data_IF_941145551650
#
_entry.id   IF_941145551650
#
_cell.length_a   1.000
_cell.length_b   1.000
_cell.length_c   1.000
_cell.angle_alpha   90.00
_cell.angle_beta   90.00
_cell.angle_gamma   90.00
#
_symmetry.space_group_name_H-M   'P 1'
#
loop_
_entity.id
_entity.type
_entity.pdbx_description
1 polymer ?
#
# COMPACT_ATOMS: atom_id res chain seq x y z
N UNK A 1 2.11 11.84 1.61
CA UNK A 1 3.10 11.12 0.44
C UNK A 1 4.15 9.79 1.25
N UNK A 2 4.52 10.06 2.43
CA UNK A 2 5.23 9.74 3.03
C UNK A 2 4.41 7.78 3.04
N UNK A 3 3.75 8.18 4.21
CA UNK A 3 2.40 6.43 4.20
C UNK A 3 2.21 5.88 2.75
N UNK A 4 2.33 6.32 1.67
CA UNK A 4 2.47 5.68 0.32
C UNK A 4 3.39 5.20 0.11
N UNK A 5 4.53 6.21 0.05
CA UNK A 5 5.70 5.43 0.17
C UNK A 5 6.19 4.17 0.63
N UNK A 6 6.03 4.18 2.30
CA UNK A 6 6.08 3.22 3.28
C UNK A 6 5.20 1.92 2.92
N UNK A 7 3.72 2.01 1.92
CA UNK A 7 2.93 1.04 2.38
C UNK A 7 3.71 0.54 0.84
N UNK A 8 4.51 1.02 -0.46
CA UNK A 8 4.49 0.55 -1.85
C UNK A 8 5.74 -0.26 -1.01
N UNK A 9 6.73 0.26 -0.45
CA UNK A 9 8.05 -0.51 0.47
C UNK A 9 7.11 -2.01 0.75
N UNK A 10 6.61 -1.81 1.66
CA UNK A 10 5.72 -3.06 2.79
C UNK A 10 5.28 -4.13 1.23
N UNK A 11 4.82 -3.22 0.11
CA UNK A 11 4.08 -4.27 -0.96
C UNK A 11 5.19 -4.76 -1.55
N UNK A 12 6.49 -4.72 -2.07
CA UNK A 12 7.55 -4.63 -2.56
C UNK A 12 7.97 -5.88 -2.03
N UNK A 13 8.29 -5.46 -0.47
CA UNK A 13 9.06 -6.39 0.67
C UNK A 13 7.89 -7.78 1.07
N UNK A 14 6.56 -7.34 0.44
CA UNK A 14 5.74 -8.82 0.69
C UNK A 14 5.93 -9.49 -0.78
N UNK A 15 6.45 -9.30 -2.24
CA UNK A 15 6.18 -9.61 -3.08
C UNK A 15 7.82 -10.56 -3.21
N UNK A 16 8.86 -9.78 -3.22
CA UNK A 16 10.21 -9.98 -2.91
C UNK A 16 10.67 -11.25 -1.78
N UNK A 17 9.37 -11.47 -1.11
CA UNK A 17 9.70 -12.81 -0.21
C UNK A 17 8.42 -13.55 -0.15
N UNK A 18 7.86 -14.04 -1.40
CA UNK A 18 6.91 -14.77 -1.62
C UNK A 18 5.63 -14.63 -0.63
N UNK A 19 5.27 -13.69 -0.28
CA UNK A 19 4.72 -13.55 1.30
C UNK A 19 3.25 -13.17 0.67
N UNK A 20 2.50 -13.21 -0.29
CA UNK A 20 1.47 -12.27 -0.53
C UNK A 20 0.40 -13.52 -0.85
N UNK A 21 0.50 -14.93 -0.44
CA UNK A 21 -0.21 -15.62 -0.37
C UNK A 21 -0.25 -16.61 0.69
N UNK A 22 0.65 -15.65 2.03
CA UNK A 22 0.50 -16.50 3.30
C UNK A 22 -0.56 -16.14 3.89
N UNK A 23 -1.75 -15.23 3.71
CA UNK A 23 -2.79 -14.99 3.75
C UNK A 23 -3.49 -15.67 2.80
N UNK A 24 -4.37 -16.68 2.95
CA UNK A 24 -5.25 -17.23 1.41
C UNK A 24 -6.60 -16.39 1.35
N UNK A 25 -7.28 -15.71 2.38
CA UNK A 25 -8.27 -15.63 2.53
C UNK A 25 -8.46 -13.63 2.67
N UNK A 26 -9.75 -13.58 2.58
CA UNK A 26 -10.08 -11.95 3.20
C UNK A 26 -11.55 -12.17 3.46
N UNK A 27 -12.06 -11.17 4.79
CA UNK A 27 -10.46 -10.14 5.27
C UNK A 27 -9.91 -11.06 6.84
N UNK A 28 -10.37 -12.14 6.78
CA UNK A 28 -9.45 -12.77 7.47
C UNK A 28 -8.12 -13.15 6.62
N UNK A 29 -6.95 -13.96 8.09
CA UNK A 29 -6.05 -14.30 7.23
C UNK A 29 -5.84 -16.25 8.12
N UNK A 30 -5.97 -16.90 7.16
CA UNK A 30 -5.84 -18.25 7.88
C UNK A 30 -7.02 -18.73 8.88
N UNK A 31 -8.32 -17.61 8.22
CA UNK A 31 -9.56 -17.86 9.61
C UNK A 31 -9.54 -16.99 10.28
N UNK A 32 -8.57 -16.29 10.50
CA UNK A 32 -8.43 -15.60 11.95
C UNK A 32 -8.22 -14.15 11.87
N UNK A 33 -8.93 -13.25 12.69
CA UNK A 33 -8.73 -11.92 12.48
C UNK A 33 -7.19 -11.47 13.04
N UNK A 34 -6.93 -11.76 13.65
CA UNK A 34 -5.62 -11.64 14.41
C UNK A 34 -5.25 -13.04 14.35
N UNK A 35 -3.57 -13.40 13.10
CA UNK A 35 -3.69 -14.38 13.48
C UNK A 35 -2.53 -14.94 14.73
N UNK A 36 -2.53 -15.63 15.40
CA UNK A 36 -1.83 -16.03 16.58
C UNK A 36 -0.16 -16.39 16.83
N UNK A 37 -0.02 -17.28 15.63
CA UNK A 37 1.43 -17.56 15.17
C UNK A 37 2.55 -16.68 13.82
N UNK A 38 2.32 -15.34 14.32
CA UNK A 38 2.75 -14.93 12.96
C UNK A 38 4.58 -14.06 13.88
N UNK A 39 5.55 -14.59 13.19
CA UNK A 39 6.37 -14.18 13.57
C UNK A 39 7.12 -12.95 13.00
N UNK A 40 6.93 -11.60 13.84
CA UNK A 40 7.35 -10.70 13.40
C UNK A 40 8.64 -10.38 13.78
N UNK A 41 10.20 -11.14 14.41
CA UNK A 41 11.03 -11.13 15.01
C UNK A 41 12.13 -11.06 13.87
N UNK A 42 11.54 -12.19 12.76
CA UNK A 42 12.09 -12.76 11.87
C UNK A 42 11.32 -11.66 10.43
N UNK A 43 9.79 -10.82 10.37
CA UNK A 43 9.28 -10.82 9.43
C UNK A 43 10.36 -9.33 8.71
N UNK A 44 10.76 -8.49 9.23
CA UNK A 44 11.78 -7.16 8.38
C UNK A 44 13.10 -7.72 8.83
N UNK A 45 13.77 -8.23 8.99
CA UNK A 45 15.29 -8.16 8.89
C UNK A 45 16.13 -8.14 7.23
N UNK A 46 16.66 -7.03 7.03
CA UNK A 46 16.98 -6.61 5.73
C UNK A 46 18.04 -7.50 5.12
N UNK A 47 19.39 -8.03 6.29
CA UNK A 47 20.70 -8.89 5.61
C UNK A 47 20.42 -9.91 6.01
N UNK A 48 20.35 -11.41 5.79
CA UNK A 48 20.70 -12.26 7.08
C UNK A 48 22.10 -12.89 6.53
N UNK A 49 23.06 -12.31 6.04
CA UNK A 49 24.66 -12.97 5.86
C UNK A 49 24.46 -13.71 4.64
N UNK A 50 25.90 -14.27 3.94
CA UNK A 50 25.73 -14.40 2.73
C UNK A 50 25.80 -16.26 2.95
N UNK A 51 24.63 -16.48 1.76
CA UNK A 51 24.64 -17.72 1.51
C UNK A 51 22.74 -18.57 2.09
N UNK A 52 22.26 -17.54 2.74
CA UNK A 52 20.72 -17.62 3.12
C UNK A 52 20.37 -17.03 1.55
N UNK A 53 19.56 -17.60 0.99
CA UNK A 53 18.82 -17.16 0.27
C UNK A 53 17.16 -16.76 0.64
N UNK A 54 16.47 -15.86 -0.17
CA UNK A 54 15.07 -16.11 0.12
C UNK A 54 14.15 -16.39 -1.04
N UNK A 55 14.71 -17.50 -2.16
CA UNK A 55 14.35 -17.56 -3.41
C UNK A 55 13.60 -18.88 -3.08
N UNK A 56 12.37 -19.54 -3.17
CA UNK A 56 11.53 -20.89 -3.11
C UNK A 56 11.15 -20.56 -1.84
N UNK A 57 10.69 -19.88 -0.90
CA UNK A 57 10.48 -19.96 0.16
C UNK A 57 10.91 -20.05 1.35
N UNK A 58 11.78 -19.95 1.45
CA UNK A 58 12.81 -20.71 3.03
C UNK A 58 11.97 -20.03 4.30
N UNK A 59 11.65 -18.66 4.18
CA UNK A 59 11.04 -17.87 4.82
C UNK A 59 9.78 -18.79 5.64
N UNK A 60 9.43 -18.92 7.11
CA UNK A 60 8.80 -20.03 7.59
C UNK A 60 7.16 -19.29 7.32
N UNK A 61 5.78 -20.04 7.32
CA UNK A 61 4.53 -19.46 7.18
C UNK A 61 4.44 -18.66 7.66
N UNK A 62 4.97 -18.32 9.30
CA UNK A 62 4.72 -17.65 10.51
C UNK A 62 5.28 -15.88 9.94
N UNK A 63 7.01 -16.01 9.50
CA UNK A 63 7.20 -14.89 9.35
C UNK A 63 6.69 -14.32 7.92
N UNK A 64 5.90 -14.88 6.98
CA UNK A 64 5.71 -14.41 5.81
C UNK A 64 4.13 -14.46 5.90
N UNK A 65 3.52 -14.42 6.77
CA UNK A 65 2.14 -13.96 7.83
C UNK A 65 2.33 -12.72 7.80
N UNK A 66 3.51 -12.74 9.00
CA UNK A 66 3.52 -11.51 9.15
C UNK A 66 3.79 -10.45 8.53
N UNK A 67 4.66 -10.62 7.21
CA UNK A 67 4.90 -9.59 6.18
C UNK A 67 3.56 -9.22 5.42
N UNK A 68 2.69 -10.18 5.11
CA UNK A 68 1.61 -10.18 4.40
C UNK A 68 0.28 -9.35 5.67
N UNK A 69 0.26 -9.72 6.42
CA UNK A 69 -0.67 -9.05 7.30
C UNK A 69 -0.60 -7.67 7.78
N UNK A 70 0.70 -7.40 7.93
CA UNK A 70 1.43 -5.83 8.15
C UNK A 70 1.15 -5.13 6.66
N UNK A 71 1.17 -5.64 5.67
CA UNK A 71 0.64 -4.98 4.95
C UNK A 71 -0.12 -4.75 3.87
N UNK A 72 -1.36 -5.42 4.85
CA UNK A 72 -3.06 -5.15 5.50
C UNK A 72 -3.25 -4.21 5.79
N UNK A 73 -2.48 -4.03 7.11
CA UNK A 73 -2.57 -3.32 7.68
C UNK A 73 -1.98 -1.83 7.42
N UNK A 74 -1.10 -1.89 6.71
CA UNK A 74 -0.41 -0.71 6.35
C UNK A 74 -1.32 -0.02 5.15
N UNK A 75 -2.19 -0.87 4.32
CA UNK A 75 -2.86 -0.44 3.10
C UNK A 75 -4.42 -0.08 3.68
N UNK A 76 -4.72 -0.63 5.31
CA UNK A 76 -5.88 0.50 5.91
C UNK A 76 -5.13 1.64 6.50
N UNK A 77 -4.56 1.81 7.09
CA UNK A 77 -3.96 2.85 7.39
C UNK A 77 -3.42 4.32 6.24
N UNK A 78 -3.15 3.64 5.29
CA UNK A 78 -3.16 4.30 3.84
C UNK A 78 -4.22 4.96 3.46
N UNK A 79 -5.32 3.77 3.10
CA UNK A 79 -6.58 4.30 2.97
C UNK A 79 -7.49 5.76 4.05
N UNK A 80 -7.09 5.17 4.94
CA UNK A 80 -7.90 6.19 5.50
C UNK A 80 -6.94 7.41 5.79
N UNK A 81 -5.77 7.43 5.79
CA UNK A 81 -5.07 8.76 5.20
C UNK A 81 -5.67 9.35 3.86
N UNK A 82 -5.48 9.01 3.39
CA UNK A 82 -6.37 9.18 1.59
C UNK A 82 -7.17 9.50 1.45
N UNK A 83 -8.56 8.63 2.29
CA UNK A 83 -9.48 9.03 1.73
C UNK A 83 -9.71 10.26 2.61
N UNK A 84 -9.27 10.75 3.73
CA UNK A 84 -9.66 12.03 4.60
C UNK A 84 -8.71 13.10 3.66
N UNK A 85 -7.65 13.12 3.42
CA UNK A 85 -7.10 13.92 2.09
C UNK A 85 -7.73 14.22 0.91
N UNK A 86 -8.29 13.33 0.40
CA UNK A 86 -9.34 13.65 -1.15
C UNK A 86 -10.73 14.16 -0.25
N UNK A 87 -11.71 13.72 0.90
CA UNK A 87 -12.48 14.92 1.52
C UNK A 87 -11.57 16.28 1.68
N UNK A 88 -10.69 16.59 2.31
CA UNK A 88 -10.22 17.59 2.53
C UNK A 88 -10.15 18.39 1.00
N UNK A 89 -9.42 17.91 0.32
CA UNK A 89 -9.47 18.38 -1.20
C UNK A 89 -10.67 18.85 -1.72
N UNK A 90 -11.74 17.97 -1.69
CA UNK A 90 -13.19 18.46 -2.06
C UNK A 90 -13.77 19.85 -1.43
N UNK A 91 -13.76 19.65 0.12
CA UNK A 91 -13.80 20.71 0.96
C UNK A 91 -13.54 22.04 0.60
N UNK A 92 -12.08 21.90 -0.09
CA UNK A 92 -11.30 23.20 -0.50
C UNK A 92 -11.34 23.54 -1.98
N UNK A 93 -12.48 22.97 -2.99
CA UNK A 93 -12.84 22.72 -4.15
C UNK A 93 -11.94 22.45 -5.17
N UNK A 94 -10.87 21.58 -4.76
CA UNK A 94 -10.01 21.15 -5.43
C UNK A 94 -10.34 19.85 -5.90
N UNK A 95 -11.58 19.35 -6.63
CA UNK A 95 -12.64 18.62 -7.04
C UNK A 95 -11.73 17.69 -7.49
N UNK A 96 -11.11 17.85 -8.83
CA UNK A 96 -10.73 16.90 -9.43
C UNK A 96 -9.63 15.93 -9.13
N UNK A 97 -8.64 16.75 -8.32
CA UNK A 97 -7.47 15.69 -7.31
C UNK A 97 -8.48 14.85 -6.53
N UNK A 98 -9.27 15.56 -5.94
CA UNK A 98 -10.19 14.86 -5.06
C UNK A 98 -10.41 13.80 -5.39
N UNK A 99 -11.18 13.21 -6.40
CA UNK A 99 -11.98 12.25 -7.68
C UNK A 99 -10.69 11.52 -8.16
N UNK A 100 -9.88 12.10 -7.97
CA UNK A 100 -8.37 11.24 -8.70
C UNK A 100 -8.21 10.62 -7.90
N UNK A 101 -7.41 10.99 -6.82
CA UNK A 101 -7.22 10.12 -5.36
C UNK A 101 -8.22 9.63 -5.10
N UNK A 102 -9.59 9.59 -4.82
CA UNK A 102 -10.31 8.57 -4.10
C UNK A 102 -10.44 7.47 -5.60
N UNK A 103 -10.65 7.49 -6.49
CA UNK A 103 -10.97 6.57 -7.69
C UNK A 103 -9.39 5.70 -7.77
N UNK A 104 -8.19 6.44 -7.55
CA UNK A 104 -7.09 5.49 -7.35
C UNK A 104 -6.93 4.70 -6.75
N UNK A 105 -7.25 4.98 -5.24
CA UNK A 105 -7.41 4.64 -3.88
C UNK A 105 -8.41 3.15 -3.75
N UNK A 106 -9.69 3.31 -4.65
CA UNK A 106 -10.50 2.44 -3.93
C UNK A 106 -9.93 1.44 -5.38
N UNK A 107 -9.48 1.88 -6.70
CA UNK A 107 -8.99 1.01 -7.61
C UNK A 107 -8.08 -0.35 -6.54
N UNK A 108 -7.02 0.54 -5.90
CA UNK A 108 -5.66 0.09 -5.65
C UNK A 108 -6.51 -0.99 -4.40
N UNK A 109 -7.25 -0.39 -3.77
CA UNK A 109 -7.65 -1.40 -2.89
C UNK A 109 -8.71 -2.49 -3.57
N UNK A 110 -9.14 -2.35 -4.39
CA UNK A 110 -10.25 -3.33 -4.75
C UNK A 110 -9.27 -4.88 -5.84
N UNK A 111 -8.08 -3.85 -6.16
CA UNK A 111 -7.42 -4.76 -6.81
C UNK A 111 -6.34 -5.58 -5.74
N UNK A 112 -5.95 -5.18 -5.04
CA UNK A 112 -5.12 -5.77 -3.85
C UNK A 112 -5.83 -7.10 -3.12
N UNK A 113 -7.71 -6.43 -2.74
CA UNK A 113 -8.33 -7.78 -2.20
C UNK A 113 -8.58 -8.96 -3.59
N UNK A 114 -8.49 -8.68 -4.95
CA UNK A 114 -8.43 -9.32 -5.63
C UNK A 114 -6.86 -10.45 -6.13
N UNK A 115 -6.21 -9.74 -5.58
CA UNK A 115 -4.84 -10.70 -6.02
C UNK A 115 -4.96 -11.65 -4.73
N UNK A 116 -5.65 -11.47 -3.50
CA UNK A 116 -5.65 -12.63 -2.42
C UNK A 116 -7.19 -13.34 -2.98
N UNK A 117 -8.09 -12.99 -3.10
CA UNK A 117 -9.35 -13.92 -3.70
C UNK A 117 -9.21 -15.02 -5.29
N UNK A 118 -8.69 -14.02 -6.14
CA UNK A 118 -8.13 -14.77 -6.83
C UNK A 118 -6.59 -15.77 -7.53
N UNK A 119 -6.16 -15.96 -6.16
CA UNK A 119 -5.10 -16.59 -6.04
C UNK A 119 -3.66 -16.05 -6.60
N UNK A 120 -4.12 -14.56 -6.43
CA UNK A 120 -2.62 -14.23 -7.47
C UNK A 120 -2.43 -14.01 -8.97
N UNK A 121 -3.35 -13.45 -9.40
CA UNK A 121 -3.35 -13.54 -10.81
C UNK A 121 -2.48 -12.82 -11.83
N UNK A 122 -1.67 -13.03 -12.58
CA UNK A 122 -0.25 -12.07 -12.50
C UNK A 122 -0.79 -10.33 -13.31
N UNK A 123 -1.82 -11.06 -14.33
CA UNK A 123 -2.40 -9.24 -14.56
C UNK A 123 -3.05 -8.71 -13.62
N UNK A 124 -3.47 -8.98 -12.60
CA UNK A 124 -3.78 -7.93 -11.56
C UNK A 124 -3.33 -8.06 -10.66
N UNK A 125 -1.68 -8.40 -10.22
CA UNK A 125 -0.81 -7.68 -9.78
C UNK A 125 0.01 -6.70 -10.22
N UNK A 126 0.26 -7.44 -11.80
CA UNK A 126 0.90 -5.96 -12.19
C UNK A 126 -0.27 -5.05 -11.94
N UNK A 127 -1.84 -4.83 -12.39
CA UNK A 127 -2.39 -3.37 -12.30
C UNK A 127 -2.63 -2.84 -10.97
N UNK A 128 -2.26 -3.69 -10.10
CA UNK A 128 -2.06 -3.41 -8.78
C UNK A 128 -1.30 -2.10 -8.57
N UNK A 129 0.64 -2.77 -9.33
CA UNK A 129 1.74 -2.08 -8.64
C UNK A 129 1.52 -1.50 -9.74
N UNK A 130 0.41 -1.11 -11.23
CA UNK A 130 0.61 0.54 -11.82
C UNK A 130 -0.03 1.17 -11.64
N UNK A 131 -1.48 0.74 -10.74
CA UNK A 131 -2.48 2.02 -10.09
C UNK A 131 -1.30 2.43 -8.65
N UNK A 132 -0.27 1.35 -7.83
CA UNK A 132 0.63 2.05 -6.68
C UNK A 132 0.69 3.15 -7.69
N UNK A 133 1.83 3.12 -8.37
CA UNK A 133 2.63 4.08 -8.94
C UNK A 133 1.71 5.42 -9.10
N UNK A 134 0.69 5.01 -10.39
CA UNK A 134 0.07 6.36 -10.65
C UNK A 134 -0.68 7.19 -9.02
N UNK A 135 -1.35 6.38 -8.15
CA UNK A 135 -1.23 6.95 -6.50
C UNK A 135 -0.23 8.08 -6.24
N UNK A 136 1.01 7.07 -6.36
CA UNK A 136 2.05 8.22 -5.84
C UNK A 136 2.46 9.04 -6.63
N UNK A 137 2.49 9.22 -8.17
CA UNK A 137 2.46 10.24 -8.47
C UNK A 137 1.39 11.47 -8.65
N UNK A 138 0.13 10.68 -8.23
CA UNK A 138 -1.15 11.92 -8.03
C UNK A 138 -0.64 12.77 -7.54
N UNK A 139 -0.14 12.21 -5.72
CA UNK A 139 0.54 12.80 -4.77
C UNK A 139 2.00 13.42 -4.93
N UNK A 140 2.79 13.16 -5.61
CA UNK A 140 3.34 14.14 -5.91
C UNK A 140 3.41 15.17 -6.58
N UNK A 141 2.54 15.17 -7.81
CA UNK A 141 2.39 16.20 -8.84
C UNK A 141 1.31 16.88 -8.11
N UNK A 142 0.11 16.79 -6.82
CA UNK A 142 -0.18 17.56 -5.95
C UNK A 142 0.80 17.81 -5.34
N UNK A 143 1.91 17.93 -4.37
CA UNK A 143 2.62 18.19 -3.84
C UNK A 143 3.60 19.71 -4.49
N UNK A 144 3.89 18.95 -5.80
CA UNK A 144 4.78 19.69 -6.21
C UNK A 144 3.86 21.40 -6.77
N UNK A 145 2.53 21.13 -7.23
CA UNK A 145 1.94 22.18 -7.45
C UNK A 145 1.20 23.13 -6.17
N UNK A 146 0.54 22.50 -5.40
CA UNK A 146 0.89 23.67 -3.29
C UNK A 146 2.13 23.83 -3.31
N UNK A 147 3.11 23.41 -3.82
CA UNK A 147 4.25 24.25 -3.20
C UNK A 147 4.76 25.18 -4.39
N UNK A 148 4.35 25.34 -5.54
CA UNK A 148 4.35 26.41 -6.33
C UNK A 148 3.75 27.39 -6.63
N UNK A 149 2.68 27.33 -5.99
CA UNK A 149 1.70 28.20 -6.29
C UNK A 149 2.10 29.24 -5.30
N UNK A 150 2.42 30.61 -6.06
CA UNK A 150 2.77 31.78 -4.86
C UNK A 150 1.68 32.00 -4.16
N UNK A 151 2.25 32.41 -2.77
CA UNK A 151 0.66 32.98 -1.50
C UNK A 151 0.44 33.97 -2.49
N UNK A 152 -0.83 34.13 -2.78
CA UNK A 152 -1.70 35.13 -3.51
C UNK A 152 -1.07 36.87 -1.95
N UNK A 153 -0.31 37.38 -2.24
CA UNK A 153 -0.46 38.25 -1.00
C UNK A 153 -1.35 39.33 -1.83
N UNK A 154 -2.77 39.31 -0.89
CA UNK A 154 -3.68 40.45 -1.00
C UNK A 154 -3.14 41.91 -0.63
N UNK A 155 -2.34 42.19 -1.49
CA UNK A 155 -2.62 43.58 -1.57
C UNK A 155 -3.76 44.53 -1.72
N UNK A 156 -4.17 45.11 -0.28
CA UNK A 156 -4.86 45.82 -0.64
C UNK A 156 -4.50 47.10 -0.59
N UNK A 157 -5.29 47.64 -1.59
CA UNK A 157 -5.17 49.41 -1.90
C UNK A 157 -5.50 50.22 -0.47
#
# INVERSE_FOLDING_TARGET
LVAVIMQIMLGGWTSSNYAALACTDFPTCGGHWIPPDMNFSEAFIPWRGLGIDYEGGILDSATRMAIHFSHRIGAVVVFCFAALLSIRLWKQHARVPALCLLGLLLLQWGLGISNVVFNLPVLVAAAHNGVAALLLLTLVSFLYFSWNTPSRETHYD
#
